data_IF_418682644133
#
_entry.id   IF_418682644133
#
_cell.length_a   1.000
_cell.length_b   1.000
_cell.length_c   1.000
_cell.angle_alpha   90.00
_cell.angle_beta   90.00
_cell.angle_gamma   90.00
#
_symmetry.space_group_name_H-M   'P 1'
#
loop_
_entity.id
_entity.type
_entity.pdbx_description
1 polymer ?
#
# COMPACT_ATOMS: atom_id res chain seq x y z
N UNK A 1 -47.59 -59.37 35.41
CA UNK A 1 -48.65 -58.89 36.65
C UNK A 1 -47.65 -58.44 37.59
N UNK A 2 -47.93 -57.76 38.34
CA UNK A 2 -49.11 -56.35 38.25
C UNK A 2 -48.58 -55.34 38.45
N UNK A 3 -49.65 -54.53 37.82
CA UNK A 3 -50.12 -52.75 38.60
C UNK A 3 -50.38 -52.53 40.07
N UNK A 4 -49.51 -51.70 40.39
CA UNK A 4 -50.74 -50.61 40.84
C UNK A 4 -49.89 -49.17 41.18
N UNK A 5 -50.58 -48.07 40.84
CA UNK A 5 -50.17 -46.58 41.57
C UNK A 5 -50.98 -46.53 42.45
N UNK A 6 -50.58 -45.64 43.52
CA UNK A 6 -51.55 -44.72 44.26
C UNK A 6 -50.17 -43.83 45.14
N UNK A 7 -50.46 -42.40 44.73
CA UNK A 7 -49.79 -41.54 45.78
C UNK A 7 -51.06 -41.27 46.15
N UNK A 8 -51.13 -40.10 46.73
CA UNK A 8 -50.16 -39.00 47.87
C UNK A 8 -50.30 -38.85 49.51
N UNK A 9 -49.48 -38.35 50.26
CA UNK A 9 -49.41 -37.60 51.64
C UNK A 9 -48.81 -36.24 51.19
N UNK A 10 -49.43 -35.18 51.51
CA UNK A 10 -48.88 -33.80 51.52
C UNK A 10 -48.22 -33.19 52.92
N UNK A 11 -46.93 -33.09 52.97
CA UNK A 11 -46.68 -31.83 54.09
C UNK A 11 -45.40 -31.38 53.23
N UNK A 12 -46.21 -29.97 53.20
CA UNK A 12 -46.16 -28.40 52.69
C UNK A 12 -45.02 -28.17 53.61
N UNK A 13 -43.64 -27.81 53.52
CA UNK A 13 -42.64 -27.04 54.17
C UNK A 13 -42.03 -26.49 53.66
N UNK A 14 -42.18 -24.92 53.02
CA UNK A 14 -42.19 -23.95 52.60
C UNK A 14 -40.84 -23.21 53.55
N UNK A 15 -39.53 -23.56 52.80
CA UNK A 15 -38.25 -23.24 52.99
C UNK A 15 -37.48 -22.51 51.43
N UNK A 16 -37.58 -21.06 51.72
CA UNK A 16 -36.50 -20.32 51.11
C UNK A 16 -35.60 -20.55 50.53
N UNK A 17 -35.75 -20.02 48.82
CA UNK A 17 -35.37 -20.05 47.68
C UNK A 17 -33.56 -19.20 48.36
N UNK A 18 -32.84 -20.07 48.21
CA UNK A 18 -31.35 -19.57 48.27
C UNK A 18 -30.77 -19.16 47.03
N UNK A 19 -31.10 -18.21 46.62
CA UNK A 19 -30.27 -18.02 45.32
C UNK A 19 -28.69 -18.29 45.16
N UNK A 20 -28.41 -19.68 44.33
CA UNK A 20 -27.57 -19.84 43.45
C UNK A 20 -27.07 -18.76 42.88
N UNK A 21 -26.39 -17.75 42.78
CA UNK A 21 -25.44 -17.66 41.91
C UNK A 21 -24.35 -18.00 41.32
N UNK A 22 -24.76 -19.06 40.05
CA UNK A 22 -24.11 -19.94 39.85
C UNK A 22 -22.95 -19.07 39.09
N UNK A 23 -21.56 -19.09 39.33
CA UNK A 23 -20.66 -18.64 39.03
C UNK A 23 -20.70 -18.36 37.48
N UNK A 24 -20.55 -17.37 36.79
CA UNK A 24 -20.32 -17.75 35.30
C UNK A 24 -18.98 -17.98 35.21
N UNK A 25 -18.78 -19.00 34.50
CA UNK A 25 -17.31 -19.14 34.00
C UNK A 25 -17.53 -18.82 32.66
N UNK A 26 -16.63 -17.24 32.32
CA UNK A 26 -16.38 -16.82 31.24
C UNK A 26 -15.16 -17.54 30.89
N UNK A 27 -14.75 -18.11 29.52
CA UNK A 27 -14.07 -18.11 28.33
C UNK A 27 -12.66 -17.27 28.43
N UNK A 28 -11.39 -17.33 29.48
CA UNK A 28 -10.22 -15.92 29.11
C UNK A 28 -9.79 -16.47 27.50
N UNK A 29 -9.80 -14.94 26.72
CA UNK A 29 -9.01 -15.20 25.66
C UNK A 29 -7.54 -15.41 25.80
N UNK A 30 -6.38 -15.00 26.69
CA UNK A 30 -5.02 -14.76 26.82
C UNK A 30 -4.65 -13.94 26.33
N UNK A 31 -5.74 -12.63 25.83
CA UNK A 31 -4.45 -12.41 24.72
C UNK A 31 -3.29 -11.35 25.74
N UNK A 32 -2.37 -11.11 25.02
CA UNK A 32 -0.64 -10.44 25.34
C UNK A 32 -1.41 -8.76 25.62
N UNK A 33 -0.83 -8.12 26.51
CA UNK A 33 -0.71 -6.53 26.45
C UNK A 33 -0.26 -6.22 25.55
N UNK A 34 -0.90 -4.93 25.58
CA UNK A 34 0.07 -3.67 23.92
C UNK A 34 1.39 -3.66 24.43
N UNK A 35 2.26 -4.02 22.98
CA UNK A 35 3.90 -3.98 23.42
C UNK A 35 4.14 -2.76 23.18
N UNK A 36 3.04 -1.47 23.16
CA UNK A 36 3.37 0.08 23.28
C UNK A 36 2.99 0.86 24.66
N UNK A 37 2.62 0.26 25.13
CA UNK A 37 2.36 0.92 26.72
C UNK A 37 1.78 2.29 26.54
N UNK A 38 2.42 3.14 27.37
CA UNK A 38 2.16 4.71 27.38
C UNK A 38 2.81 5.50 26.14
N UNK A 39 3.67 4.91 25.30
CA UNK A 39 5.04 5.16 24.53
C UNK A 39 4.72 6.24 24.03
N UNK A 40 3.68 5.90 22.99
CA UNK A 40 2.88 7.41 22.51
C UNK A 40 2.10 8.30 23.28
N UNK A 41 2.16 8.45 24.61
CA UNK A 41 1.50 9.62 25.69
C UNK A 41 2.77 10.40 25.92
N UNK A 42 4.21 9.53 26.09
CA UNK A 42 4.79 10.22 27.29
C UNK A 42 5.86 11.11 25.81
N UNK A 43 5.96 9.78 24.64
CA UNK A 43 7.16 10.65 23.63
C UNK A 43 6.55 11.12 22.76
N UNK A 44 5.31 11.58 22.32
CA UNK A 44 4.42 12.67 21.57
C UNK A 44 4.86 13.46 21.47
N UNK A 45 5.47 14.36 20.34
CA UNK A 45 6.34 15.58 20.48
C UNK A 45 4.97 16.18 20.95
N UNK A 46 5.21 17.38 21.73
CA UNK A 46 4.30 17.91 22.54
C UNK A 46 3.82 18.87 21.31
N UNK A 47 3.06 20.00 21.60
CA UNK A 47 2.44 21.02 20.68
C UNK A 47 3.69 21.47 20.32
N UNK A 48 4.26 21.11 19.92
CA UNK A 48 5.65 21.59 18.39
C UNK A 48 4.08 22.09 17.22
N UNK A 49 4.53 23.43 17.32
CA UNK A 49 4.25 24.26 16.02
C UNK A 49 5.06 23.72 14.73
N UNK A 50 4.60 23.55 14.02
CA UNK A 50 5.38 23.25 12.25
C UNK A 50 6.10 24.58 12.26
N UNK A 51 7.62 24.57 11.81
CA UNK A 51 8.70 24.95 11.70
C UNK A 51 8.09 25.84 10.48
N UNK A 52 8.04 27.26 10.66
CA UNK A 52 7.81 27.93 9.25
C UNK A 52 8.82 27.78 8.50
N UNK A 53 10.16 27.60 8.19
CA UNK A 53 11.16 27.59 7.32
C UNK A 53 10.75 26.40 6.95
N UNK A 54 10.28 25.27 7.82
CA UNK A 54 10.27 23.70 6.67
C UNK A 54 9.17 23.75 5.67
N UNK A 55 8.07 24.66 6.21
CA UNK A 55 6.81 24.98 5.28
C UNK A 55 7.09 25.76 4.36
N UNK A 56 7.42 26.61 4.69
CA UNK A 56 8.29 27.81 3.49
C UNK A 56 8.81 26.84 1.79
N UNK A 57 9.77 25.97 2.89
CA UNK A 57 10.65 25.17 2.11
C UNK A 57 10.29 24.26 1.33
N UNK A 58 9.22 23.12 1.43
CA UNK A 58 7.74 22.38 1.14
C UNK A 58 7.33 22.94 -0.17
N UNK A 59 6.77 24.72 0.41
CA UNK A 59 5.95 25.16 -0.54
C UNK A 59 6.90 25.56 -1.92
N UNK A 60 8.05 25.97 -1.60
CA UNK A 60 8.98 26.21 -2.97
C UNK A 60 9.59 25.15 -3.61
N UNK A 61 9.46 23.80 -2.99
CA UNK A 61 10.05 22.31 -3.37
C UNK A 61 8.84 21.83 -4.48
N UNK A 62 7.20 21.86 -3.93
CA UNK A 62 6.28 21.77 -4.40
C UNK A 62 5.56 22.82 -5.96
N UNK A 63 6.90 23.39 -5.54
CA UNK A 63 6.26 24.84 -7.54
C UNK A 63 7.83 24.24 -8.11
N UNK A 64 8.56 23.99 -7.30
CA UNK A 64 9.66 23.26 -8.74
C UNK A 64 9.29 22.29 -9.17
N UNK A 65 8.89 21.22 -8.37
CA UNK A 65 8.26 19.60 -8.99
C UNK A 65 6.89 20.04 -9.98
N UNK A 66 6.21 20.95 -9.79
CA UNK A 66 5.23 21.73 -10.54
C UNK A 66 5.65 21.81 -12.05
N UNK A 67 6.78 22.32 -11.96
CA UNK A 67 7.76 23.10 -13.32
C UNK A 67 8.13 22.04 -14.05
N UNK A 68 8.74 21.07 -13.36
CA UNK A 68 9.12 19.53 -13.61
C UNK A 68 7.98 18.54 -14.29
N UNK A 69 6.93 19.03 -13.92
CA UNK A 69 6.00 18.29 -14.44
C UNK A 69 5.54 18.87 -16.14
N UNK A 70 5.03 20.31 -15.91
CA UNK A 70 5.10 21.07 -16.90
C UNK A 70 6.31 20.94 -17.91
N UNK A 71 7.41 20.70 -17.59
CA UNK A 71 8.64 20.63 -18.29
C UNK A 71 8.79 19.43 -19.06
N UNK A 72 7.43 18.22 -18.54
CA UNK A 72 7.45 16.89 -19.49
C UNK A 72 6.67 16.71 -19.90
N UNK A 73 5.48 17.64 -20.01
CA UNK A 73 4.18 17.25 -21.15
C UNK A 73 4.73 16.97 -22.20
N UNK A 74 5.27 17.72 -23.05
CA UNK A 74 6.02 17.10 -24.18
C UNK A 74 6.46 15.46 -24.74
N UNK A 75 6.29 14.96 -23.56
CA UNK A 75 7.61 13.70 -23.43
C UNK A 75 6.98 12.61 -22.47
N UNK A 76 6.33 11.98 -23.32
CA UNK A 76 5.08 11.41 -22.41
C UNK A 76 5.82 9.95 -21.56
N UNK A 77 6.85 9.97 -22.07
CA UNK A 77 7.79 8.81 -21.08
C UNK A 77 8.44 9.18 -19.92
N UNK A 78 8.90 10.52 -19.59
CA UNK A 78 9.66 11.17 -18.74
C UNK A 78 8.92 11.78 -17.77
N UNK A 79 7.55 12.32 -18.66
CA UNK A 79 6.17 12.25 -17.46
C UNK A 79 5.93 11.39 -16.94
N UNK A 80 5.69 10.36 -17.33
CA UNK A 80 5.14 9.02 -16.82
C UNK A 80 5.95 8.47 -15.61
N UNK A 81 7.38 8.42 -16.09
CA UNK A 81 8.48 8.09 -15.01
C UNK A 81 8.32 9.13 -13.69
N UNK A 82 7.98 10.31 -14.17
CA UNK A 82 8.01 11.52 -13.41
C UNK A 82 6.64 11.15 -11.89
N UNK A 83 6.00 11.01 -12.83
CA UNK A 83 4.40 10.71 -12.19
C UNK A 83 4.79 9.13 -11.14
N UNK A 84 5.30 8.20 -12.28
CA UNK A 84 5.45 7.31 -10.88
C UNK A 84 6.27 7.37 -9.95
N UNK A 85 7.34 8.04 -10.11
CA UNK A 85 8.20 8.64 -9.03
C UNK A 85 7.38 8.96 -7.79
N UNK A 86 6.30 9.78 -7.82
CA UNK A 86 5.57 10.72 -7.06
C UNK A 86 4.49 10.10 -6.48
N UNK A 87 4.47 9.00 -7.01
CA UNK A 87 3.13 8.06 -6.67
C UNK A 87 3.90 7.36 -5.48
N UNK A 88 5.49 6.82 -6.07
CA UNK A 88 5.68 6.03 -5.01
C UNK A 88 6.44 6.42 -4.38
N UNK A 89 6.68 7.86 -3.96
CA UNK A 89 7.38 8.83 -2.92
C UNK A 89 6.12 9.13 -2.29
N UNK A 90 5.02 8.96 -2.21
CA UNK A 90 3.69 9.37 -1.34
C UNK A 90 3.36 10.60 -1.50
N UNK A 91 3.86 11.54 -2.46
CA UNK A 91 3.75 12.60 -2.25
C UNK A 91 2.66 13.23 -3.70
N UNK A 92 2.26 12.16 -4.71
CA UNK A 92 1.12 12.59 -5.89
C UNK A 92 0.11 13.31 -5.73
N UNK A 93 -0.65 13.03 -3.98
CA UNK A 93 -1.52 13.62 -3.52
C UNK A 93 -1.88 15.27 -3.70
N UNK A 94 0.19 15.99 -3.63
CA UNK A 94 0.05 17.06 -3.92
C UNK A 94 0.00 18.05 -5.38
N UNK A 95 -0.37 17.02 -6.19
CA UNK A 95 -0.11 17.18 -7.86
C UNK A 95 -1.16 16.07 -8.74
N UNK A 96 -2.31 16.08 -7.89
CA UNK A 96 -3.34 15.12 -8.41
C UNK A 96 -3.99 16.04 -9.53
N UNK A 97 -4.32 17.11 -9.62
CA UNK A 97 -4.58 17.97 -11.04
C UNK A 97 -3.47 17.68 -12.15
N UNK A 98 -2.50 17.95 -12.12
CA UNK A 98 -1.60 17.83 -12.86
C UNK A 98 -1.52 16.27 -13.26
N UNK A 99 -1.47 15.44 -12.58
CA UNK A 99 -1.28 13.84 -12.56
C UNK A 99 -2.75 13.56 -13.49
N UNK A 100 -4.12 14.00 -13.34
CA UNK A 100 -5.10 13.74 -13.59
C UNK A 100 -4.58 14.16 -15.01
N UNK A 101 -4.57 15.15 -15.44
CA UNK A 101 -3.85 15.72 -16.84
C UNK A 101 -3.06 14.84 -17.82
N UNK A 102 -2.40 14.99 -16.97
CA UNK A 102 -0.61 14.39 -17.77
C UNK A 102 -1.77 12.85 -18.47
N UNK A 103 -2.29 12.02 -17.54
CA UNK A 103 -2.74 10.83 -17.94
C UNK A 103 -3.46 10.64 -18.95
N UNK A 104 -4.83 11.55 -18.39
CA UNK A 104 -5.89 12.37 -19.86
C UNK A 104 -4.41 12.00 -21.60
N UNK A 105 -3.86 12.43 -21.14
CA UNK A 105 -3.18 12.80 -22.41
C UNK A 105 -2.84 11.61 -22.79
N UNK A 106 -1.82 11.15 -22.12
CA UNK A 106 -1.05 9.53 -22.29
C UNK A 106 -2.31 8.30 -22.64
N UNK A 107 -3.33 8.84 -22.16
CA UNK A 107 -4.90 8.17 -22.89
C UNK A 107 -5.53 8.48 -23.96
N UNK A 108 -5.35 9.70 -24.61
CA UNK A 108 -5.75 9.83 -25.58
C UNK A 108 -4.70 9.66 -26.40
N UNK A 109 -3.31 9.73 -26.48
CA UNK A 109 -2.53 9.05 -27.16
C UNK A 109 -2.37 7.58 -27.50
N UNK A 110 -2.86 7.14 -26.19
CA UNK A 110 -3.00 5.26 -26.10
C UNK A 110 -4.23 4.85 -27.24
N UNK A 111 -5.33 6.08 -27.59
CA UNK A 111 -6.89 5.51 -27.82
C UNK A 111 -6.48 5.68 -29.57
N UNK A 112 -5.83 7.01 -29.68
CA UNK A 112 -6.09 7.65 -31.21
C UNK A 112 -4.69 7.29 -31.81
N UNK A 113 -3.32 6.61 -31.36
CA UNK A 113 -2.50 5.78 -32.04
C UNK A 113 -2.87 4.37 -31.93
N UNK A 114 -3.89 3.97 -31.86
CA UNK A 114 -3.88 2.10 -31.83
C UNK A 114 -2.28 1.66 -31.09
N UNK A 115 -2.09 1.63 -30.01
CA UNK A 115 -0.99 1.52 -29.26
C UNK A 115 -0.83 -0.05 -29.81
N UNK A 116 -2.04 -0.68 -29.95
CA UNK A 116 -1.65 -2.37 -31.52
C UNK A 116 -1.41 -2.14 -32.16
N UNK A 117 -0.73 -1.53 -32.85
CA UNK A 117 0.25 -1.05 -34.03
C UNK A 117 1.19 0.06 -34.39
N UNK A 118 1.87 0.03 -32.78
CA UNK A 118 3.48 0.88 -33.25
C UNK A 118 4.26 0.34 -32.77
N UNK A 119 5.74 0.43 -33.44
CA UNK A 119 6.42 -0.48 -33.73
C UNK A 119 7.70 -0.52 -32.20
N UNK A 120 7.58 0.78 -31.55
CA UNK A 120 8.70 0.74 -31.11
C UNK A 120 8.62 1.19 -29.51
N UNK A 121 7.45 0.76 -28.90
CA UNK A 121 7.15 0.65 -27.00
C UNK A 121 8.20 -0.06 -26.51
N UNK A 122 9.50 -0.19 -25.71
CA UNK A 122 9.71 -0.97 -25.50
C UNK A 122 8.60 -1.47 -23.91
N UNK A 123 9.26 -2.75 -23.11
CA UNK A 123 8.80 -3.51 -21.94
C UNK A 123 8.11 -2.39 -20.83
N UNK A 124 9.09 -1.89 -20.66
CA UNK A 124 9.30 -0.48 -19.65
C UNK A 124 8.37 -0.03 -19.60
N UNK A 125 7.98 0.60 -20.74
CA UNK A 125 7.13 1.83 -21.06
C UNK A 125 5.78 1.68 -21.02
N UNK A 126 5.53 0.21 -22.08
CA UNK A 126 3.83 -0.20 -22.23
C UNK A 126 3.48 -0.56 -20.76
N UNK A 127 4.67 -1.23 -19.54
CA UNK A 127 3.83 -1.56 -18.23
C UNK A 127 3.75 -0.51 -17.38
N UNK A 128 4.57 0.58 -17.54
CA UNK A 128 4.47 1.55 -16.78
C UNK A 128 2.85 2.35 -17.13
N UNK A 129 2.95 2.77 -18.38
CA UNK A 129 1.75 3.01 -18.92
C UNK A 129 0.64 2.39 -18.52
N UNK A 130 0.49 0.87 -18.91
CA UNK A 130 -0.71 0.42 -18.22
C UNK A 130 -1.19 0.04 -16.89
N UNK A 131 -0.03 0.29 -16.22
CA UNK A 131 -0.19 0.32 -14.82
C UNK A 131 -0.61 1.70 -14.09
N UNK A 132 0.04 2.93 -14.83
CA UNK A 132 -0.41 3.80 -14.34
C UNK A 132 -2.00 4.87 -14.71
N UNK A 133 -2.14 4.07 -16.18
CA UNK A 133 -3.53 4.22 -16.57
C UNK A 133 -4.91 3.57 -15.59
N UNK A 134 -4.39 1.96 -15.71
CA UNK A 134 -5.12 1.26 -14.75
C UNK A 134 -5.49 1.51 -13.25
N UNK A 135 -4.48 2.04 -12.72
CA UNK A 135 -4.40 2.78 -11.33
C UNK A 135 -5.38 4.01 -11.00
N UNK A 136 -5.22 4.51 -12.34
CA UNK A 136 -6.67 5.42 -12.46
C UNK A 136 -7.92 5.14 -12.72
N UNK A 137 -8.00 3.91 -12.84
CA UNK A 137 -9.55 3.37 -13.72
C UNK A 137 -9.48 3.49 -14.96
N UNK A 138 -8.55 3.57 -16.19
CA UNK A 138 -8.45 3.74 -17.72
C UNK A 138 -8.82 2.76 -17.74
N UNK A 139 -9.78 2.37 -18.40
CA UNK A 139 -9.58 0.65 -19.45
C UNK A 139 -8.69 1.06 -20.61
N UNK A 140 -7.76 0.13 -20.09
CA UNK A 140 -6.81 -0.27 -21.06
C UNK A 140 -6.67 -1.62 -21.32
N UNK A 141 -6.42 -2.36 -22.62
CA UNK A 141 -7.44 -4.13 -22.81
C UNK A 141 -5.00 -4.36 -22.63
N UNK A 142 -5.70 -5.64 -21.48
CA UNK A 142 -4.26 -6.36 -22.05
C UNK A 142 -3.61 -6.88 -22.70
N UNK A 143 -3.99 -7.16 -24.33
CA UNK A 143 -3.80 -7.28 -25.54
C UNK A 143 -2.86 -6.55 -26.11
N UNK A 144 -2.56 -5.14 -25.47
CA UNK A 144 -1.17 -4.81 -25.50
C UNK A 144 0.31 -5.25 -25.28
N UNK A 145 -0.26 -6.12 -24.55
CA UNK A 145 1.56 -7.15 -24.51
C UNK A 145 1.07 -8.25 -24.96
N UNK A 146 0.37 -7.97 -25.93
CA UNK A 146 0.57 -9.85 -27.20
C UNK A 146 1.77 -9.41 -28.05
N UNK A 147 2.18 -7.98 -28.41
CA UNK A 147 3.14 -7.94 -28.87
C UNK A 147 4.85 -8.66 -28.45
N UNK A 148 4.52 -8.91 -26.89
CA UNK A 148 5.72 -9.68 -26.22
C UNK A 148 5.76 -11.04 -26.04
N UNK A 149 4.72 -11.60 -26.78
CA UNK A 149 5.11 -12.95 -27.35
C UNK A 149 5.67 -13.49 -28.72
N UNK A 150 6.19 -14.18 -28.39
CA UNK A 150 7.05 -15.00 -29.43
C UNK A 150 5.53 -15.79 -30.85
N UNK A 151 5.87 -16.82 -31.76
CA UNK A 151 5.20 -17.47 -32.57
C UNK A 151 4.20 -18.32 -32.15
N UNK A 152 4.98 -19.09 -30.81
CA UNK A 152 4.53 -20.02 -30.27
C UNK A 152 3.10 -19.73 -29.25
N UNK A 153 3.47 -18.47 -28.82
CA UNK A 153 2.40 -17.45 -28.29
C UNK A 153 2.68 -17.48 -26.40
N UNK A 154 4.23 -17.59 -26.53
CA UNK A 154 4.88 -17.71 -25.18
C UNK A 154 5.34 -16.23 -25.08
N UNK A 155 5.59 -15.47 -23.78
CA UNK A 155 6.59 -14.12 -23.50
C UNK A 155 7.81 -14.67 -24.11
N UNK A 156 8.54 -13.60 -24.86
CA UNK A 156 10.06 -13.69 -25.15
C UNK A 156 10.79 -13.78 -24.19
N UNK A 157 11.63 -14.65 -24.27
CA UNK A 157 13.04 -14.63 -23.39
C UNK A 157 13.92 -13.51 -23.32
N UNK A 158 13.99 -12.71 -24.30
CA UNK A 158 14.83 -11.42 -24.26
C UNK A 158 14.49 -10.70 -23.31
N UNK A 159 13.00 -10.50 -22.94
CA UNK A 159 12.17 -9.92 -21.56
C UNK A 159 13.15 -9.84 -20.58
N UNK A 160 14.03 -10.94 -19.94
CA UNK A 160 14.85 -11.52 -18.94
C UNK A 160 15.88 -10.52 -18.95
N UNK A 161 16.33 -9.55 -19.96
CA UNK A 161 17.23 -9.16 -20.31
C UNK A 161 17.58 -7.78 -18.81
N UNK A 162 16.85 -7.38 -18.64
CA UNK A 162 15.97 -5.90 -17.92
C UNK A 162 15.52 -5.99 -16.68
N UNK A 163 16.23 -6.23 -15.62
CA UNK A 163 15.24 -6.67 -14.97
C UNK A 163 14.57 -5.43 -14.00
N UNK A 164 14.81 -3.93 -14.38
CA UNK A 164 13.57 -3.04 -14.23
C UNK A 164 12.63 -2.76 -15.07
N UNK A 165 12.57 -3.14 -16.41
CA UNK A 165 11.41 -3.22 -17.17
C UNK A 165 10.42 -4.56 -16.53
N UNK A 166 11.59 -5.64 -16.13
CA UNK A 166 10.75 -6.73 -15.77
C UNK A 166 9.95 -6.93 -14.35
N UNK A 167 10.57 -5.61 -13.78
CA UNK A 167 9.84 -5.51 -12.26
C UNK A 167 8.65 -4.63 -12.67
N UNK A 168 8.71 -3.37 -13.59
CA UNK A 168 7.59 -2.48 -13.74
C UNK A 168 6.50 -3.10 -14.09
N UNK A 169 6.84 -4.21 -15.48
CA UNK A 169 5.63 -5.23 -16.28
C UNK A 169 5.24 -6.29 -15.02
N UNK A 170 5.77 -6.58 -13.77
CA UNK A 170 5.37 -7.97 -12.53
C UNK A 170 4.38 -7.00 -11.82
N UNK A 171 5.22 -5.93 -11.55
CA UNK A 171 3.69 -4.52 -11.20
C UNK A 171 2.60 -4.18 -11.55
N UNK A 172 2.61 -4.19 -13.11
CA UNK A 172 1.33 -3.86 -13.78
C UNK A 172 0.65 -5.26 -13.71
N UNK A 173 0.98 -6.42 -13.42
CA UNK A 173 0.30 -7.64 -13.72
C UNK A 173 -0.79 -7.53 -12.64
N UNK A 174 -0.34 -6.66 -11.90
CA UNK A 174 -1.44 -6.93 -10.37
C UNK A 174 -2.48 -6.18 -10.31
N UNK A 175 -2.93 -5.22 -11.47
CA UNK A 175 -4.15 -4.81 -12.00
C UNK A 175 -4.72 -5.74 -12.76
N UNK A 176 -4.68 -6.57 -12.96
CA UNK A 176 -5.31 -7.64 -13.75
C UNK A 176 -6.94 -8.30 -13.38
N UNK A 177 -8.14 -8.01 -13.93
CA UNK A 177 -9.31 -8.12 -13.94
C UNK A 177 -9.36 -9.88 -13.96
N UNK A 178 -10.85 -10.48 -13.95
CA UNK A 178 -11.57 -10.99 -14.65
C UNK A 178 -10.88 -11.94 -15.88
N UNK A 179 -10.90 -12.63 -16.51
CA UNK A 179 -10.95 -13.40 -17.77
C UNK A 179 -9.31 -12.38 -18.60
N UNK A 180 -8.29 -12.27 -17.88
CA UNK A 180 -7.10 -11.49 -18.63
C UNK A 180 -5.83 -12.77 -18.51
N UNK A 181 -6.28 -13.91 -18.87
CA UNK A 181 -4.87 -15.02 -18.87
C UNK A 181 -3.68 -14.62 -19.50
N UNK A 182 -3.86 -13.50 -20.58
CA UNK A 182 -2.63 -12.89 -20.92
C UNK A 182 -1.69 -12.47 -19.26
N UNK A 183 -2.09 -11.47 -18.61
CA UNK A 183 -1.74 -11.46 -17.69
C UNK A 183 -0.99 -12.73 -16.69
N UNK A 184 -2.33 -13.46 -16.48
CA UNK A 184 -1.72 -14.73 -15.43
C UNK A 184 -0.88 -15.55 -15.63
N UNK A 185 -0.44 -15.50 -17.39
CA UNK A 185 0.72 -16.23 -17.69
C UNK A 185 2.21 -15.04 -17.65
N UNK A 186 1.73 -14.19 -18.21
CA UNK A 186 2.52 -12.82 -17.95
C UNK A 186 3.26 -12.81 -16.54
N UNK A 187 2.13 -13.16 -15.14
CA UNK A 187 2.50 -13.45 -13.61
C UNK A 187 3.47 -14.39 -13.46
N UNK A 188 3.18 -15.25 -14.05
CA UNK A 188 4.15 -16.76 -14.15
C UNK A 188 5.34 -16.57 -14.61
N UNK A 189 5.66 -15.89 -15.71
CA UNK A 189 6.77 -15.92 -16.51
C UNK A 189 7.73 -14.72 -15.64
N UNK A 190 7.11 -13.68 -15.07
CA UNK A 190 7.99 -12.77 -14.53
C UNK A 190 8.08 -12.75 -13.26
N UNK A 191 7.40 -13.75 -12.56
CA UNK A 191 8.02 -14.07 -10.85
C UNK A 191 8.80 -15.41 -10.92
N UNK A 192 8.97 -16.02 -11.84
CA UNK A 192 9.93 -17.23 -11.90
C UNK A 192 10.85 -16.40 -12.57
N UNK A 193 11.28 -14.96 -13.32
CA UNK A 193 12.23 -15.07 -14.13
C UNK A 193 12.53 -13.86 -12.70
N UNK A 194 11.84 -12.92 -12.00
CA UNK A 194 12.93 -12.25 -11.25
C UNK A 194 13.18 -12.71 -9.94
N UNK A 195 12.67 -13.85 -10.22
CA UNK A 195 13.31 -14.93 -8.02
C UNK A 195 14.63 -15.08 -8.81
N UNK A 196 14.43 -15.70 -10.05
CA UNK A 196 16.18 -16.09 -10.60
C UNK A 196 17.00 -15.07 -11.01
N UNK A 197 16.65 -14.50 -10.97
CA UNK A 197 17.74 -12.74 -11.36
C UNK A 197 18.00 -12.11 -10.31
N UNK A 198 17.11 -12.38 -8.65
CA UNK A 198 17.43 -11.59 -7.76
C UNK A 198 18.57 -12.00 -6.80
N UNK A 199 19.41 -13.13 -6.98
CA UNK A 199 21.15 -13.50 -6.43
C UNK A 199 22.03 -12.47 -6.68
N UNK A 200 21.46 -11.77 -8.41
CA UNK A 200 22.91 -11.18 -9.34
C UNK A 200 22.27 -10.02 -9.37
N UNK A 201 21.07 -9.57 -8.75
CA UNK A 201 21.29 -7.96 -8.83
C UNK A 201 22.16 -7.34 -7.23
N UNK A 202 22.53 -5.89 -8.05
CA UNK A 202 22.46 -4.63 -6.99
C UNK A 202 21.86 -4.23 -6.11
N UNK A 203 21.89 -3.80 -5.11
CA UNK A 203 20.91 -2.71 -4.34
C UNK A 203 20.94 -1.41 -5.33
N UNK A 204 20.13 -0.63 -5.25
CA UNK A 204 19.14 -1.06 -4.51
C UNK A 204 17.83 -1.61 -5.15
N UNK A 205 18.24 -1.87 -6.39
CA UNK A 205 17.21 -2.78 -7.35
C UNK A 205 16.90 -4.53 -6.69
N UNK A 206 17.94 -5.02 -6.39
CA UNK A 206 17.44 -6.55 -5.46
C UNK A 206 16.93 -5.91 -4.48
N UNK A 207 16.99 -5.13 -3.79
CA UNK A 207 15.43 -5.13 -2.67
C UNK A 207 14.28 -4.88 -2.98
N UNK A 208 14.07 -3.56 -4.20
CA UNK A 208 13.24 -3.80 -4.74
C UNK A 208 12.55 -4.84 -5.23
N UNK A 209 13.16 -5.55 -6.39
CA UNK A 209 12.33 -6.66 -6.95
C UNK A 209 12.24 -7.77 -5.88
N UNK A 210 13.06 -7.48 -4.44
CA UNK A 210 12.31 -8.43 -2.97
C UNK A 210 11.28 -8.18 -3.07
N UNK A 211 11.32 -6.82 -2.13
CA UNK A 211 10.10 -6.33 -1.12
C UNK A 211 8.79 -6.55 -2.30
N UNK A 212 9.03 -6.20 -4.26
CA UNK A 212 7.81 -6.21 -4.98
C UNK A 212 7.22 -8.28 -4.63
N UNK A 213 8.04 -9.06 -4.68
CA UNK A 213 7.97 -10.67 -4.67
C UNK A 213 7.43 -10.64 -3.46
N UNK A 214 7.50 -10.04 -2.34
CA UNK A 214 7.14 -10.20 -1.11
C UNK A 214 5.35 -9.48 -1.27
N UNK A 215 5.19 -8.14 -1.28
CA UNK A 215 4.53 -7.41 -1.33
C UNK A 215 4.24 -6.74 -2.87
N UNK A 216 3.78 -6.63 -3.94
CA UNK A 216 3.47 -5.71 -4.54
C UNK A 216 2.94 -4.59 -4.33
N UNK A 217 3.02 -3.50 -5.22
CA UNK A 217 3.37 -1.93 -4.58
C UNK A 217 1.33 -1.83 -4.80
N UNK A 218 0.84 -2.34 -5.85
CA UNK A 218 -0.75 -1.89 -5.92
C UNK A 218 -1.52 -2.74 -4.34
N UNK A 219 -0.66 -3.69 -3.72
CA UNK A 219 -1.38 -4.49 -2.63
C UNK A 219 -0.83 -3.71 -1.32
N UNK A 220 0.05 -2.95 -1.53
CA UNK A 220 0.80 -2.51 -0.24
C UNK A 220 0.39 -1.06 0.19
N UNK A 221 1.03 -0.80 1.72
CA UNK A 221 0.41 -0.01 2.12
C UNK A 221 0.99 1.58 1.53
N UNK A 222 0.01 2.64 1.22
CA UNK A 222 1.30 3.52 0.23
C UNK A 222 2.06 4.18 1.01
N UNK A 223 2.19 4.34 2.86
CA UNK A 223 2.77 5.18 3.74
C UNK A 223 4.17 4.40 4.05
N UNK A 224 3.84 2.82 3.98
CA UNK A 224 4.82 2.29 3.70
C UNK A 224 5.56 1.60 2.93
N UNK A 225 5.41 1.56 1.29
CA UNK A 225 5.98 1.45 0.66
C UNK A 225 6.65 2.70 -0.14
N UNK A 226 6.23 3.69 0.27
CA UNK A 226 6.64 5.35 0.00
C UNK A 226 8.27 5.46 0.89
N UNK A 227 8.00 4.84 2.20
CA UNK A 227 9.08 4.57 3.41
C UNK A 227 10.00 3.84 2.81
N UNK A 228 10.27 2.81 2.08
CA UNK A 228 11.01 2.00 1.54
C UNK A 228 11.28 2.37 0.48
N UNK A 229 10.18 3.21 -0.44
CA UNK A 229 10.96 3.57 -1.85
C UNK A 229 11.76 5.22 -1.59
N UNK A 230 11.51 5.82 -0.79
CA UNK A 230 12.88 7.12 -0.45
C UNK A 230 13.87 6.86 -0.82
N UNK A 231 14.51 5.80 -0.04
CA UNK A 231 16.24 5.16 0.50
C UNK A 231 16.38 4.86 -1.31
N UNK A 232 15.53 4.16 -2.37
CA UNK A 232 15.89 3.47 -3.14
C UNK A 232 16.09 4.80 -3.96
N UNK A 233 15.22 5.42 -4.16
CA UNK A 233 15.10 7.09 -4.95
C UNK A 233 16.24 7.77 -5.01
N UNK A 234 17.07 7.95 -3.52
CA UNK A 234 18.00 8.42 -3.27
C UNK A 234 19.72 8.01 -3.85
N UNK A 235 19.37 6.55 -3.50
CA UNK A 235 20.52 5.95 -4.54
C UNK A 235 20.23 6.07 -6.29
N UNK A 236 19.09 6.45 -7.13
CA UNK A 236 19.00 6.63 -8.34
C UNK A 236 19.95 7.95 -8.89
N UNK A 237 20.56 7.86 -9.39
CA UNK A 237 21.31 8.66 -10.08
C UNK A 237 20.70 9.71 -11.12
N UNK A 238 20.08 9.05 -12.02
CA UNK A 238 19.09 9.70 -12.36
C UNK A 238 17.78 10.58 -11.60
N UNK A 239 17.92 10.66 -10.51
CA UNK A 239 16.95 10.85 -9.46
C UNK A 239 16.71 12.51 -9.44
N UNK A 240 15.83 13.44 -9.61
CA UNK A 240 15.61 14.66 -9.24
C UNK A 240 15.63 15.08 -7.63
N UNK A 241 16.65 16.39 -7.34
CA UNK A 241 17.09 16.26 -6.13
C UNK A 241 15.80 16.81 -5.24
N UNK A 242 15.14 18.34 -6.12
CA UNK A 242 14.12 18.51 -5.20
C UNK A 242 12.84 17.55 -4.73
N UNK A 243 12.58 16.74 -6.11
CA UNK A 243 11.31 15.68 -5.14
C UNK A 243 11.86 14.89 -4.18
N UNK A 244 12.98 14.47 -4.33
CA UNK A 244 14.03 13.33 -3.11
C UNK A 244 13.63 14.77 -2.11
N UNK A 245 14.12 15.73 -1.78
CA UNK A 245 13.96 16.51 -0.67
C UNK A 245 12.56 16.88 -0.29
N UNK A 246 11.49 17.24 -1.36
CA UNK A 246 9.49 17.12 -0.98
C UNK A 246 9.52 15.87 -0.12
N UNK A 247 9.56 14.98 -1.12
CA UNK A 247 9.22 13.51 -0.36
C UNK A 247 9.55 13.30 1.15
N UNK A 248 11.20 13.63 1.39
CA UNK A 248 11.70 13.52 2.73
C UNK A 248 10.79 14.39 3.87
N UNK A 249 10.90 16.13 3.65
CA UNK A 249 9.96 16.84 3.85
C UNK A 249 8.97 16.12 4.28
N UNK A 250 8.22 15.86 3.58
CA UNK A 250 6.36 15.58 3.64
C UNK A 250 6.04 14.47 4.22
N UNK A 251 7.21 13.22 4.15
CA UNK A 251 6.86 12.26 5.33
C UNK A 251 7.22 12.67 6.34
N UNK A 252 8.18 13.40 6.85
CA UNK A 252 8.52 13.88 8.29
C UNK A 252 6.98 14.74 8.68
N UNK A 253 6.73 15.39 8.05
CA UNK A 253 5.68 16.42 8.29
C UNK A 253 4.80 16.00 8.56
N UNK A 254 4.04 14.71 7.64
CA UNK A 254 3.10 13.53 8.10
C UNK A 254 3.14 13.07 9.08
N UNK A 255 4.39 12.36 9.59
CA UNK A 255 4.76 11.96 9.96
C UNK A 255 4.64 11.92 11.99
N UNK A 256 5.29 13.58 11.93
CA UNK A 256 4.52 14.37 13.34
C UNK A 256 3.14 14.65 13.55
N UNK A 257 2.49 15.15 12.23
CA UNK A 257 0.81 15.04 12.39
C UNK A 257 0.45 13.76 13.42
N UNK A 258 0.77 12.39 12.43
CA UNK A 258 0.33 10.75 12.59
C UNK A 258 0.65 10.68 14.51
N UNK A 259 1.88 11.01 14.59
CA UNK A 259 2.59 10.99 16.19
C UNK A 259 1.79 11.94 16.97
N UNK A 260 1.03 13.16 16.67
CA UNK A 260 0.00 13.92 17.33
C UNK A 260 -1.51 13.44 17.75
N UNK A 261 -1.87 12.30 16.68
CA UNK A 261 -2.73 11.89 16.44
C UNK A 261 -2.84 10.68 17.40
N UNK A 262 -1.83 10.18 17.14
CA UNK A 262 -1.85 8.80 17.71
C UNK A 262 -1.97 9.25 19.28
N UNK A 263 -0.76 10.38 19.90
CA UNK A 263 -1.10 11.14 21.00
C UNK A 263 -1.71 10.84 22.01
N UNK A 264 -3.21 11.95 20.77
CA UNK A 264 -4.27 12.22 21.45
C UNK A 264 -5.29 10.67 21.57
N UNK A 265 -5.26 10.12 20.94
CA UNK A 265 -6.15 8.79 20.95
C UNK A 265 -5.42 7.88 21.88
N UNK A 266 -4.42 8.05 22.42
CA UNK A 266 -4.19 6.81 23.39
C UNK A 266 -4.33 7.71 24.86
N UNK A 267 -4.25 8.97 24.78
CA UNK A 267 -4.88 9.67 26.14
C UNK A 267 -6.61 9.70 26.50
N UNK A 268 -7.30 9.28 25.24
CA UNK A 268 -8.62 9.47 25.38
C UNK A 268 -8.51 7.69 25.63
N UNK A 269 -7.72 6.62 25.13
CA UNK A 269 -8.04 5.32 25.16
C UNK A 269 -7.74 5.00 26.32
N UNK A 270 -7.12 5.95 27.59
CA UNK A 270 -6.01 5.92 28.63
C UNK A 270 -6.99 5.98 29.39
N UNK A 271 -7.80 7.15 29.49
CA UNK A 271 -9.02 8.13 29.97
C UNK A 271 -10.36 6.51 29.92
N UNK A 272 -10.44 6.56 28.98
CA UNK A 272 -12.02 5.64 29.04
C UNK A 272 -11.51 4.40 29.87
N UNK A 273 -10.28 3.55 29.75
CA UNK A 273 -9.82 2.99 30.76
C UNK A 273 -10.09 1.50 30.34
N UNK A 274 -10.86 1.04 29.17
CA UNK A 274 -11.31 -0.07 28.77
C UNK A 274 -10.32 -1.37 29.03
N UNK A 275 -9.20 -1.04 28.82
CA UNK A 275 -8.27 -2.62 28.84
C UNK A 275 -8.38 -2.76 30.74
N UNK A 276 -8.81 -2.02 31.56
CA UNK A 276 -9.26 -2.70 33.35
C UNK A 276 -10.36 -2.72 33.21
N UNK A 277 -11.57 -2.56 32.81
CA UNK A 277 -13.03 -2.83 32.84
C UNK A 277 -13.07 -3.91 31.50
N UNK A 278 -12.65 -4.29 30.11
CA UNK A 278 -12.87 -5.09 29.51
C UNK A 278 -11.69 -5.84 29.33
N UNK A 279 -11.04 -6.95 30.22
CA UNK A 279 -9.83 -7.45 30.44
C UNK A 279 -9.87 -8.64 29.47
N UNK A 280 -11.19 -9.19 28.84
CA UNK A 280 -11.14 -9.86 27.52
C UNK A 280 -11.04 -9.28 26.57
N UNK A 281 -11.13 -8.48 26.40
CA UNK A 281 -11.27 -7.35 24.92
C UNK A 281 -9.47 -7.47 24.73
N UNK A 282 -9.10 -7.33 23.22
CA UNK A 282 -7.83 -6.79 23.00
C UNK A 282 -7.08 -5.54 22.91
N UNK A 283 -6.65 -4.63 23.44
CA UNK A 283 -5.78 -3.92 24.02
C UNK A 283 -4.21 -3.55 23.01
N UNK A 284 -4.84 -3.15 21.58
CA UNK A 284 -4.17 -2.74 20.18
C UNK A 284 -4.66 -1.52 19.80
N UNK A 285 -4.64 -0.38 20.52
CA UNK A 285 -4.78 0.40 20.11
C UNK A 285 -3.46 1.40 18.95
N UNK A 286 -2.19 1.20 19.08
CA UNK A 286 -1.39 1.74 17.99
C UNK A 286 -1.73 0.93 17.17
N UNK A 287 -2.02 -0.65 16.73
CA UNK A 287 -2.06 -1.16 15.57
C UNK A 287 -3.30 -0.85 14.92
N UNK A 288 -4.68 -0.30 15.56
CA UNK A 288 -5.53 -0.03 14.62
C UNK A 288 -5.34 1.13 14.07
N UNK A 289 -4.79 2.39 14.59
CA UNK A 289 -4.09 3.51 14.20
C UNK A 289 -3.08 3.49 12.66
N UNK A 290 -2.64 2.32 12.70
CA UNK A 290 -1.49 2.48 11.33
C UNK A 290 -1.87 1.44 10.20
#
# INVERSE_FOLDING_TARGET
MTHNAASPSQNSSTEMDGRRTGEVIRRSANYHPSVWDDFFIVSGPGRMEPNPDVEMRVRVLKSEVQMMLKNATNKPLEEMILIDALQRLGVAYLFENEINEALQSVYAEHVNCNINNGVTDDLYTVALSFRLLRQQGYHISSDVFKKFKDEKGEFKTMLTNDARALLCFYEALHLRVKEEDILEEALTFSTKHLKSMLPYLNAPLAQQVKNSLETPLHKGMPRLEARRYISVYEADVARHASLLELAKLDFNLLQALHQREISDISRWWKEINLASKLPFARDRLAEVCV
#
